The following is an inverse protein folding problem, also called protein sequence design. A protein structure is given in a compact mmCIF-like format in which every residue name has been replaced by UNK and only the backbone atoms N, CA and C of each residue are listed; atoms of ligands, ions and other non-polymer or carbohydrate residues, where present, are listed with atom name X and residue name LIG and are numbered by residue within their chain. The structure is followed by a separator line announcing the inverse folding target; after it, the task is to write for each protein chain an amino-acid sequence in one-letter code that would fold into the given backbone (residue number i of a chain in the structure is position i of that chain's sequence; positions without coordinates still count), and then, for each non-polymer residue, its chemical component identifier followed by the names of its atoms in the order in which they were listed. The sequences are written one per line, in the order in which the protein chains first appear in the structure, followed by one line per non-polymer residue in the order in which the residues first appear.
data_IF_613827295577
#
_entry.id   IF_613827295577
#
_cell.length_a   1.000
_cell.length_b   1.000
_cell.length_c   1.000
_cell.angle_alpha   90.00
_cell.angle_beta   90.00
_cell.angle_gamma   90.00
#
_symmetry.space_group_name_H-M   'P 1'
#
loop_
_entity.id
_entity.type
_entity.pdbx_description
1 polymer ?
#
# COMPACT_ATOMS: atom_id res chain seq x y z
N UNK A 1 -4.82 -9.54 16.09
CA UNK A 1 -4.68 -8.07 15.59
C UNK A 1 -5.72 -7.37 14.59
N UNK A 2 -6.56 -8.00 14.26
CA UNK A 2 -8.36 -6.86 13.60
C UNK A 2 -8.63 -6.14 14.65
N UNK A 3 -8.63 -6.33 15.99
CA UNK A 3 -9.43 -5.63 16.79
C UNK A 3 -8.58 -4.49 17.10
N UNK A 4 -6.93 -4.74 17.25
CA UNK A 4 -5.97 -3.86 17.42
C UNK A 4 -6.20 -2.53 16.32
N UNK A 5 -6.42 -3.03 15.06
CA UNK A 5 -6.90 -2.23 13.71
C UNK A 5 -7.65 -1.60 14.31
N UNK A 6 -8.99 -2.02 14.56
CA UNK A 6 -10.33 -1.18 14.64
C UNK A 6 -10.34 -0.54 16.06
N UNK A 7 -9.66 -0.46 17.00
CA UNK A 7 -8.79 0.19 17.88
C UNK A 7 -8.04 1.33 17.54
N UNK A 8 -7.51 1.12 16.82
CA UNK A 8 -6.46 2.27 16.41
C UNK A 8 -7.65 3.18 15.49
N UNK A 9 -7.96 2.59 14.56
CA UNK A 9 -8.71 3.44 13.94
C UNK A 9 -10.10 4.09 14.19
N UNK A 10 -10.64 3.95 15.55
CA UNK A 10 -11.35 3.74 16.27
C UNK A 10 -10.82 5.44 17.11
N UNK A 11 -10.13 5.13 17.68
CA UNK A 11 -9.42 6.13 18.56
C UNK A 11 -9.24 7.15 17.33
N UNK A 12 -8.33 7.18 16.19
CA UNK A 12 -8.00 8.16 15.12
C UNK A 12 -9.40 9.02 15.01
N UNK A 13 -10.45 8.26 15.00
CA UNK A 13 -11.78 8.95 14.45
C UNK A 13 -12.42 9.80 15.42
N UNK A 14 -11.93 10.05 16.37
CA UNK A 14 -12.43 11.07 17.81
C UNK A 14 -11.36 12.00 17.43
N UNK A 15 -10.39 12.05 16.45
CA UNK A 15 -9.84 13.88 16.35
C UNK A 15 -10.39 14.47 15.02
N UNK A 16 -11.29 13.82 14.42
CA UNK A 16 -11.67 14.42 13.06
C UNK A 16 -12.28 15.56 13.36
N UNK A 17 -13.73 15.69 14.34
CA UNK A 17 -13.70 17.07 14.45
C UNK A 17 -13.47 17.80 15.26
N UNK A 18 -11.97 17.38 15.95
CA UNK A 18 -11.01 18.09 16.77
C UNK A 18 -10.67 19.52 15.81
N UNK A 19 -9.62 18.31 14.68
CA UNK A 19 -9.45 19.10 13.65
C UNK A 19 -9.38 19.99 12.60
N UNK A 20 -11.08 19.28 12.76
CA UNK A 20 -12.02 20.10 11.50
C UNK A 20 -12.06 21.63 12.49
N UNK A 21 -12.22 21.94 13.60
CA UNK A 21 -12.19 22.99 14.09
C UNK A 21 -10.84 23.66 14.34
N UNK A 22 -10.09 22.88 14.52
CA UNK A 22 -8.69 23.74 15.04
C UNK A 22 -8.02 23.79 13.42
N UNK A 23 -8.41 23.71 12.03
CA UNK A 23 -8.15 24.11 10.69
C UNK A 23 -9.33 25.53 10.73
N UNK A 24 -10.41 25.64 11.24
CA UNK A 24 -11.44 27.23 11.42
C UNK A 24 -10.15 28.48 12.05
N UNK A 25 -9.54 27.79 12.93
CA UNK A 25 -8.55 29.20 13.61
C UNK A 25 -7.54 29.17 13.94
N UNK A 26 -6.98 28.13 13.26
CA UNK A 26 -5.54 28.09 12.83
C UNK A 26 -4.79 28.63 11.81
N UNK A 27 -3.74 29.90 11.54
CA UNK A 27 -3.12 30.11 10.29
C UNK A 27 -2.85 28.88 9.62
N UNK A 28 -3.26 29.32 8.47
CA UNK A 28 -2.79 28.04 7.12
C UNK A 28 -1.03 28.69 6.56
N UNK A 29 -0.20 28.04 6.50
CA UNK A 29 0.83 27.84 5.12
C UNK A 29 0.72 28.01 4.18
N UNK A 30 1.26 29.06 3.50
CA UNK A 30 0.92 29.05 2.03
C UNK A 30 1.47 27.86 1.10
N UNK A 31 2.38 27.30 1.32
CA UNK A 31 2.81 26.07 0.66
C UNK A 31 2.26 24.95 0.69
N UNK A 32 1.46 24.15 2.07
CA UNK A 32 0.51 23.08 2.14
C UNK A 32 -0.37 23.41 1.97
N UNK A 33 -1.28 24.80 2.77
CA UNK A 33 -2.76 24.90 2.88
C UNK A 33 -3.04 24.06 4.06
N UNK A 34 -2.56 23.67 4.93
CA UNK A 34 -2.99 23.03 6.25
C UNK A 34 -2.28 24.09 7.44
N UNK A 35 -2.76 23.64 8.19
CA UNK A 35 -1.79 23.97 9.76
C UNK A 35 -0.74 23.20 9.95
N UNK A 36 0.50 23.95 10.72
CA UNK A 36 1.08 22.95 10.82
C UNK A 36 0.97 22.18 11.99
N UNK A 37 1.94 20.99 11.88
CA UNK A 37 1.94 19.52 13.17
C UNK A 37 2.07 20.30 14.68
N UNK A 38 2.98 21.46 14.51
CA UNK A 38 3.23 22.07 15.78
C UNK A 38 2.11 23.22 16.22
N UNK A 39 1.30 23.88 15.37
CA UNK A 39 0.03 24.39 15.28
C UNK A 39 -1.03 24.00 16.23
N UNK A 40 -1.41 22.33 15.72
CA UNK A 40 -2.22 21.29 16.48
C UNK A 40 -1.70 20.79 17.58
N UNK A 41 -0.47 20.59 17.57
CA UNK A 41 -0.38 20.37 19.24
C UNK A 41 -0.50 21.00 20.18
N UNK A 42 -0.07 22.24 20.08
CA UNK A 42 -0.23 23.81 20.71
C UNK A 42 -1.74 23.80 21.08
N UNK A 43 -3.02 23.54 19.77
CA UNK A 43 -3.57 23.77 20.29
C UNK A 43 -4.48 22.72 20.87
N UNK A 44 -4.06 21.32 20.73
CA UNK A 44 -4.70 20.36 21.49
C UNK A 44 -4.41 20.60 22.68
N UNK A 45 -3.24 21.34 23.24
CA UNK A 45 -2.68 21.54 24.49
C UNK A 45 -3.09 22.49 25.50
N UNK A 46 -4.14 23.69 25.08
CA UNK A 46 -4.72 24.29 25.29
C UNK A 46 -5.40 24.48 26.36
N UNK A 47 -4.92 24.99 27.53
CA UNK A 47 -6.29 25.11 28.64
C UNK A 47 -7.37 24.98 28.96
N UNK A 48 -7.80 23.92 29.02
CA UNK A 48 -9.51 24.24 29.21
C UNK A 48 -10.14 23.06 28.08
N UNK A 49 -9.30 22.37 26.90
CA UNK A 49 -9.64 21.62 26.51
C UNK A 49 -10.02 20.05 26.64
N UNK A 50 -11.06 19.36 26.80
CA UNK A 50 -10.69 18.26 26.82
C UNK A 50 -10.45 17.33 25.45
N UNK A 51 -9.46 16.79 25.37
CA UNK A 51 -8.88 16.33 24.36
C UNK A 51 -9.03 14.70 24.64
N UNK A 52 -9.15 13.89 23.70
CA UNK A 52 -8.78 12.09 24.15
C UNK A 52 -7.59 11.83 24.30
N UNK A 53 -7.11 11.32 25.17
CA UNK A 53 -5.83 11.00 24.98
C UNK A 53 -5.63 9.80 26.06
N UNK A 54 -4.94 8.56 24.80
CA UNK A 54 -3.84 7.50 25.55
C UNK A 54 -3.22 7.48 26.29
N UNK A 55 -2.44 8.73 26.55
CA UNK A 55 -1.37 8.65 27.72
C UNK A 55 -1.42 10.07 28.10
N UNK A 56 -0.99 10.19 29.67
CA UNK A 56 -0.96 11.44 30.27
C UNK A 56 0.04 11.79 29.66
N UNK A 57 0.18 12.94 29.18
CA UNK A 57 1.19 13.72 28.52
C UNK A 57 0.60 15.12 27.57
N UNK A 58 1.79 16.18 27.26
CA UNK A 58 1.20 16.78 26.28
C UNK A 58 1.34 16.52 25.20
N UNK A 59 0.68 16.88 23.83
CA UNK A 59 0.61 16.33 22.48
C UNK A 59 1.67 17.17 21.96
N UNK A 60 2.45 16.52 21.15
CA UNK A 60 3.65 16.76 20.72
C UNK A 60 3.37 17.19 18.93
N UNK A 61 4.17 18.00 18.26
CA UNK A 61 4.03 17.84 17.08
C UNK A 61 4.80 16.80 16.27
N UNK A 62 5.32 15.26 16.54
CA UNK A 62 5.68 14.50 16.38
C UNK A 62 4.35 13.58 16.42
N UNK A 63 3.76 13.59 17.83
CA UNK A 63 2.61 13.00 17.99
C UNK A 63 1.37 13.37 17.22
N UNK A 64 1.21 14.57 16.83
CA UNK A 64 0.29 14.76 15.48
C UNK A 64 0.92 14.17 14.39
N UNK A 65 2.23 14.74 13.86
CA UNK A 65 2.24 13.72 13.21
C UNK A 65 1.80 12.55 12.60
N UNK A 66 2.12 11.60 13.55
CA UNK A 66 1.88 10.17 13.22
C UNK A 66 0.11 9.57 13.73
N UNK A 67 -0.48 10.55 13.91
CA UNK A 67 -2.03 10.76 14.41
C UNK A 67 -2.22 11.14 12.69
N UNK A 68 -1.59 11.39 11.78
CA UNK A 68 -1.77 12.38 10.28
C UNK A 68 -1.35 10.65 9.40
N UNK A 69 0.02 9.98 9.70
CA UNK A 69 0.65 8.96 8.85
C UNK A 69 0.12 8.12 9.38
N UNK A 70 -0.97 7.66 10.19
CA UNK A 70 -1.75 6.43 10.59
C UNK A 70 -2.24 5.68 9.73
N UNK A 71 -2.51 6.06 8.53
CA UNK A 71 -2.28 4.84 7.26
C UNK A 71 -1.40 4.15 7.24
N UNK A 72 -0.25 4.44 6.98
CA UNK A 72 1.09 3.81 7.19
C UNK A 72 0.94 2.32 7.60
N UNK A 73 0.93 2.30 8.85
CA UNK A 73 1.10 1.37 10.29
C UNK A 73 0.03 0.56 9.68
N UNK A 74 -1.41 1.30 9.54
CA UNK A 74 -3.07 0.18 9.22
C UNK A 74 -2.53 -0.47 7.93
N UNK A 75 -2.10 0.22 6.83
CA UNK A 75 -1.81 -0.51 5.15
C UNK A 75 -0.94 -1.76 5.40
N UNK A 76 0.74 -1.56 6.52
CA UNK A 76 1.54 -2.19 6.66
C UNK A 76 1.26 -3.65 7.35
N UNK A 77 0.17 -3.13 8.26
CA UNK A 77 -0.69 -4.33 8.98
C UNK A 77 -0.92 -5.25 8.13
N UNK A 78 -2.08 -4.65 7.33
CA UNK A 78 -3.12 -5.70 6.70
C UNK A 78 -2.38 -6.40 5.67
N UNK A 79 -1.15 -5.21 4.97
CA UNK A 79 -0.28 -6.00 3.65
C UNK A 79 0.18 -7.37 4.28
N UNK A 80 0.39 -7.46 5.74
CA UNK A 80 1.03 -8.75 6.51
C UNK A 80 -0.24 -9.94 6.28
N UNK A 81 -1.08 -9.53 6.76
CA UNK A 81 -2.42 -10.63 6.74
C UNK A 81 -2.79 -11.06 5.74
N UNK A 82 -2.92 -10.06 4.57
CA UNK A 82 -3.47 -10.58 3.00
C UNK A 82 -2.41 -11.30 2.31
N UNK A 83 -0.42 -11.50 2.75
CA UNK A 83 0.31 -11.92 2.59
C UNK A 83 -0.04 -13.45 2.93
N UNK A 84 -0.27 -13.74 4.85
CA UNK A 84 -0.56 -14.90 5.39
C UNK A 84 -1.64 -15.58 4.45
N UNK A 85 -2.66 -14.90 4.47
CA UNK A 85 -4.35 -15.33 3.56
C UNK A 85 -3.47 -15.68 2.06
N UNK A 86 -2.93 -15.50 1.34
CA UNK A 86 -2.64 -15.59 0.09
C UNK A 86 -1.56 -17.15 0.10
N UNK A 87 -0.54 -16.88 1.79
CA UNK A 87 0.30 -18.20 1.29
C UNK A 87 -0.86 -19.15 1.68
N UNK A 88 -1.65 -19.13 2.88
CA UNK A 88 -2.83 -20.70 3.37
C UNK A 88 -3.18 -20.81 1.99
N UNK A 89 -3.85 -19.93 1.08
CA UNK A 89 -4.56 -20.71 0.07
C UNK A 89 -3.47 -20.99 -1.26
N UNK A 90 -2.93 -20.86 -1.31
CA UNK A 90 -1.82 -21.18 -2.18
C UNK A 90 -1.19 -22.54 -1.62
N UNK A 91 -1.10 -23.15 -0.55
CA UNK A 91 -0.80 -24.25 0.44
C UNK A 91 -2.14 -24.60 -0.14
N UNK A 92 -3.05 -24.55 0.70
CA UNK A 92 -4.46 -25.15 -0.01
C UNK A 92 -4.61 -26.02 -1.30
N UNK A 93 -4.08 -24.88 -2.32
CA UNK A 93 -4.40 -25.41 -3.64
C UNK A 93 -3.56 -26.15 -3.94
N UNK A 94 -1.80 -26.80 -3.38
CA UNK A 94 -1.55 -27.75 -3.78
C UNK A 94 -1.89 -29.21 -3.71
N UNK A 95 -3.06 -29.49 -2.26
CA UNK A 95 -3.85 -30.36 -2.29
C UNK A 95 -5.09 -30.18 -2.90
N UNK A 96 -5.57 -29.67 -3.10
CA UNK A 96 -6.59 -29.24 -4.15
C UNK A 96 -7.15 -30.19 -5.13
N UNK A 97 -8.10 -30.62 -5.17
CA UNK A 97 -9.01 -31.01 -6.50
C UNK A 97 -9.62 -29.89 -6.89
N UNK A 98 -10.36 -30.61 -8.51
CA UNK A 98 -10.89 -29.66 -9.19
C UNK A 98 -11.90 -28.97 -8.45
N UNK A 99 -12.74 -29.21 -7.58
CA UNK A 99 -13.77 -28.81 -7.50
C UNK A 99 -13.29 -27.52 -5.80
N UNK A 100 -12.51 -28.37 -5.17
CA UNK A 100 -11.95 -27.24 -4.47
C UNK A 100 -11.17 -26.08 -4.91
N UNK A 101 -10.31 -26.48 -6.39
CA UNK A 101 -9.81 -25.00 -6.44
C UNK A 101 -10.47 -24.26 -6.76
N UNK A 102 -11.61 -24.28 -7.77
CA UNK A 102 -12.66 -23.16 -7.51
C UNK A 102 -13.20 -22.22 -6.88
N UNK A 103 -13.55 -22.88 -5.46
CA UNK A 103 -13.57 -22.32 -4.37
C UNK A 103 -12.58 -21.61 -3.98
N UNK A 104 -11.53 -22.24 -3.89
CA UNK A 104 -10.03 -21.40 -3.37
C UNK A 104 -9.77 -20.00 -4.24
N UNK A 105 -10.22 -20.11 -5.94
CA UNK A 105 -10.12 -18.82 -6.57
C UNK A 105 -11.02 -17.74 -6.13
N UNK A 106 -12.24 -18.15 -5.50
CA UNK A 106 -13.12 -17.30 -4.66
C UNK A 106 -12.72 -16.94 -3.72
N UNK A 107 -12.08 -17.61 -3.14
CA UNK A 107 -11.67 -17.36 -1.26
C UNK A 107 -10.74 -16.35 -1.84
N UNK A 108 -9.95 -16.46 -2.78
CA UNK A 108 -8.54 -15.28 -3.47
C UNK A 108 -9.10 -14.27 -3.42
N UNK A 109 -10.41 -13.99 -4.42
CA UNK A 109 -10.76 -12.71 -4.82
C UNK A 109 -11.56 -12.33 -3.34
N UNK A 110 -12.02 -12.80 -2.84
CA UNK A 110 -12.60 -12.05 -1.41
C UNK A 110 -11.32 -11.22 -0.24
N UNK A 111 -10.63 -12.38 -0.47
CA UNK A 111 -9.30 -11.66 -0.02
C UNK A 111 -8.75 -10.58 -0.30
N UNK A 112 -8.93 -10.43 -1.80
CA UNK A 112 -8.11 -9.74 -2.86
C UNK A 112 -9.38 -8.01 -2.35
N UNK A 113 -10.28 -8.52 -2.66
CA UNK A 113 -11.50 -7.24 -2.69
C UNK A 113 -11.30 -7.01 -0.95
N UNK A 114 -11.43 -7.57 0.15
CA UNK A 114 -11.35 -7.28 1.43
C UNK A 114 -10.06 -6.49 1.80
N UNK A 115 -8.78 -6.51 1.29
CA UNK A 115 -7.55 -6.12 1.61
C UNK A 115 -7.47 -4.73 0.84
N UNK A 116 -7.98 -4.37 -0.60
CA UNK A 116 -8.23 -3.31 -0.98
C UNK A 116 -8.95 -1.92 -0.32
N UNK A 117 -10.13 -2.92 -0.14
CA UNK A 117 -11.13 -1.99 1.25
C UNK A 117 -10.59 -1.34 2.12
N UNK A 118 -9.41 -2.20 2.78
CA UNK A 118 -9.03 -2.01 3.89
C UNK A 118 -7.77 -0.72 3.86
N UNK A 119 -7.12 -1.07 2.71
CA UNK A 119 -6.24 0.17 1.98
C UNK A 119 -7.00 1.45 2.15
N UNK A 120 -8.53 1.44 1.11
CA UNK A 120 -9.07 2.51 1.20
C UNK A 120 -9.47 3.29 2.61
N UNK A 121 -10.05 2.22 3.08
CA UNK A 121 -10.27 2.57 4.35
C UNK A 121 -9.35 3.34 5.05
N UNK A 122 -8.14 2.97 5.48
CA UNK A 122 -6.87 3.74 5.78
C UNK A 122 -6.28 5.37 5.55
N UNK A 123 -6.51 4.73 3.59
CA UNK A 123 -6.47 6.15 3.49
C UNK A 123 -7.70 7.56 3.21
N UNK A 124 -8.91 7.04 3.42
CA UNK A 124 -9.68 7.73 3.87
C UNK A 124 -9.32 8.32 5.07
N UNK A 125 -9.05 7.62 6.20
CA UNK A 125 -9.36 8.24 7.67
C UNK A 125 -8.09 9.43 7.81
N UNK A 126 -6.75 9.20 7.10
CA UNK A 126 -5.87 9.87 6.50
C UNK A 126 -6.22 10.92 6.28
N UNK A 127 -7.55 11.08 4.95
CA UNK A 127 -7.69 12.29 4.53
C UNK A 127 -9.01 13.13 5.15
N UNK A 128 -9.61 11.88 5.42
CA UNK A 128 -11.10 12.66 6.62
C UNK A 128 -9.94 14.25 7.88
N UNK A 129 -8.63 13.01 8.90
CA UNK A 129 -7.59 13.81 9.52
C UNK A 129 -7.47 15.21 8.97
N UNK A 130 -6.94 15.18 7.68
CA UNK A 130 -6.53 16.43 7.08
C UNK A 130 -7.91 17.49 6.55
N UNK A 131 -8.68 17.07 6.68
CA UNK A 131 -10.00 17.54 5.71
C UNK A 131 -10.36 17.65 4.70
N UNK A 132 -9.11 16.56 3.78
CA UNK A 132 -9.47 16.12 2.34
C UNK A 132 -10.22 15.36 2.00
N UNK A 133 -11.05 15.53 0.88
CA UNK A 133 -11.89 14.43 0.05
C UNK A 133 -10.78 13.98 -0.48
N UNK A 134 -11.42 12.06 -0.78
CA UNK A 134 -10.56 10.90 -0.93
C UNK A 134 -11.64 9.98 -1.49
N UNK A 135 -10.64 9.96 -2.65
CA UNK A 135 -11.61 8.70 -3.65
C UNK A 135 -10.94 7.60 -3.84
N UNK A 136 -11.73 6.41 -3.60
CA UNK A 136 -11.63 5.62 -3.59
C UNK A 136 -10.70 4.49 -5.13
N UNK A 137 -8.92 3.96 -4.54
CA UNK A 137 -8.46 3.58 -5.24
C UNK A 137 -8.77 2.50 -5.92
N UNK A 138 -8.52 2.23 -7.30
CA UNK A 138 -8.72 0.55 -7.65
C UNK A 138 -7.37 -0.09 -6.92
N UNK A 139 -7.33 -1.29 -6.90
CA UNK A 139 -7.13 -2.13 -6.43
C UNK A 139 -5.51 -2.31 -6.80
N UNK A 140 -4.67 -2.18 -6.42
CA UNK A 140 -3.20 -2.41 -6.92
C UNK A 140 -2.92 -3.04 -7.81
N UNK A 141 -2.08 -3.27 -8.90
CA UNK A 141 -2.06 -4.02 -9.54
C UNK A 141 -0.71 -5.16 -9.03
N UNK A 142 0.15 -4.74 -8.01
CA UNK A 142 0.18 -5.86 -7.25
C UNK A 142 -0.53 -6.62 -6.45
N UNK A 143 -1.72 -6.22 -6.42
CA UNK A 143 -2.42 -7.19 -5.28
C UNK A 143 -3.93 -7.85 -6.72
N UNK A 144 -3.38 -7.51 -7.70
CA UNK A 144 -3.89 -8.33 -8.92
C UNK A 144 -3.41 -9.59 -9.28
N UNK A 145 -4.01 -11.01 -8.91
CA UNK A 145 -3.70 -12.22 -8.90
C UNK A 145 -2.08 -13.10 -10.22
N UNK A 146 -1.61 -13.55 -9.09
CA UNK A 146 -0.51 -14.59 -9.98
C UNK A 146 -1.99 -15.78 -11.11
N UNK A 147 -3.19 -15.36 -11.30
CA UNK A 147 -3.91 -15.99 -11.98
C UNK A 147 -3.64 -15.51 -13.36
N UNK A 148 -2.43 -15.01 -14.05
CA UNK A 148 -2.55 -15.17 -15.61
C UNK A 148 -1.65 -16.45 -15.84
N UNK A 149 -2.00 -17.40 -15.44
CA UNK A 149 -1.66 -19.13 -16.17
C UNK A 149 -2.13 -18.61 -17.94
N UNK A 150 -1.35 -18.08 -18.34
CA UNK A 150 -1.05 -17.45 -19.66
C UNK A 150 -1.64 -18.86 -20.33
N UNK A 151 -2.77 -18.80 -21.06
CA UNK A 151 -3.49 -19.62 -21.72
C UNK A 151 -2.72 -20.01 -22.76
N UNK A 152 -1.88 -21.07 -23.07
CA UNK A 152 -1.04 -20.73 -24.10
C UNK A 152 -1.55 -21.63 -25.45
N UNK A 153 -2.12 -20.88 -26.27
CA UNK A 153 -2.94 -20.58 -27.53
C UNK A 153 -1.43 -20.37 -28.17
N UNK A 154 -0.25 -21.56 -28.07
CA UNK A 154 0.71 -21.52 -28.66
C UNK A 154 0.13 -22.23 -30.20
N UNK A 155 -0.37 -21.93 -31.42
CA UNK A 155 -0.90 -22.40 -32.97
C UNK A 155 0.45 -23.66 -32.91
N UNK A 156 0.03 -24.27 -33.31
CA UNK A 156 1.10 -25.50 -34.20
C UNK A 156 1.23 -24.57 -35.56
N UNK A 157 2.26 -24.32 -35.64
CA UNK A 157 2.80 -24.32 -37.21
C UNK A 157 4.03 -23.47 -37.36
N UNK A 158 4.60 -24.33 -38.52
CA UNK A 158 5.97 -23.18 -38.92
C UNK A 158 7.23 -23.33 -38.45
N UNK A 159 8.42 -24.32 -38.17
CA UNK A 159 9.69 -25.05 -38.66
C UNK A 159 10.86 -23.87 -38.27
N UNK A 160 11.95 -24.59 -38.21
CA UNK A 160 13.26 -24.17 -37.55
C UNK A 160 14.14 -23.13 -38.30
N UNK A 161 14.80 -22.63 -38.40
CA UNK A 161 15.58 -21.56 -39.31
C UNK A 161 17.02 -22.28 -39.53
N UNK A 162 17.54 -21.86 -40.52
CA UNK A 162 18.82 -22.56 -41.01
C UNK A 162 19.86 -22.61 -40.35
N UNK A 163 21.17 -23.26 -40.61
CA UNK A 163 22.46 -23.28 -40.33
C UNK A 163 23.41 -21.88 -40.65
N UNK A 164 23.89 -21.59 -40.18
CA UNK A 164 25.38 -20.62 -40.24
C UNK A 164 26.71 -21.31 -40.25
N UNK A 165 27.04 -22.16 -40.83
CA UNK A 165 28.47 -22.34 -40.69
C UNK A 165 29.52 -21.39 -40.82
N UNK A 166 30.46 -21.57 -40.23
CA UNK A 166 31.79 -21.12 -39.40
C UNK A 166 32.70 -21.17 -40.71
N UNK A 167 33.09 -19.99 -41.54
CA UNK A 167 34.41 -20.22 -42.30
C UNK A 167 35.30 -19.36 -42.00
N UNK A 168 36.50 -20.05 -42.19
CA UNK A 168 37.80 -19.70 -41.71
C UNK A 168 38.71 -17.97 -41.42
N UNK A 169 39.86 -17.93 -40.99
CA UNK A 169 40.97 -17.14 -40.28
C UNK A 169 41.44 -17.15 -42.08
N UNK A 170 41.88 -15.94 -42.27
CA UNK A 170 43.24 -15.35 -43.18
C UNK A 170 43.51 -14.65 -42.51
N UNK A 171 44.97 -13.98 -42.48
CA UNK A 171 45.98 -13.27 -41.57
C UNK A 171 46.92 -12.08 -42.51
N UNK A 172 47.23 -11.97 -41.36
CA UNK A 172 48.55 -10.56 -41.87
C UNK A 172 48.30 -9.48 -42.03
N UNK A 173 48.62 -8.28 -41.26
CA UNK A 173 49.82 -7.61 -41.67
C UNK A 173 50.08 -6.56 -40.25
N UNK A 174 51.13 -6.77 -39.89
CA UNK A 174 51.97 -6.03 -38.56
C UNK A 174 52.47 -4.75 -39.45
N UNK A 175 52.67 -3.47 -39.00
CA UNK A 175 53.30 -2.30 -39.50
C UNK A 175 53.72 -1.45 -38.24
N UNK A 176 55.06 -1.82 -38.08
CA UNK A 176 55.96 -0.79 -37.18
C UNK A 176 55.58 0.61 -37.64
N UNK A 177 55.44 1.61 -36.79
CA UNK A 177 56.50 2.66 -37.08
C UNK A 177 56.65 3.89 -35.64
N UNK A 178 58.49 4.02 -35.46
CA UNK A 178 58.93 4.14 -34.31
C UNK A 178 58.65 5.96 -34.31
N UNK A 179 59.08 6.07 -33.37
CA UNK A 179 59.57 7.67 -33.39
C UNK A 179 57.84 8.45 -32.37
#
# INVERSE_FOLDING_TARGET
MRERRLATAAWASTFIPLFAEARQVLPRYLDTGEPSQQAYANWLNYPGREVPSRRKGKWSSETVGRLFDIHIGLIDQAEQEFDIAIDIIRFKWQYADAGAREALADEEAAVREYRAQQINDAYRLTASLRGRPYTDQAVPSRLRAVSARKKKQKAHDSSPPPDQKTEPVGPIEVQLSLF
#
